data_IF_867176883711
#
_entry.id   IF_867176883711
#
_cell.length_a   1.000
_cell.length_b   1.000
_cell.length_c   1.000
_cell.angle_alpha   90.00
_cell.angle_beta   90.00
_cell.angle_gamma   90.00
#
_symmetry.space_group_name_H-M   'P 1'
#
loop_
_entity.id
_entity.type
_entity.pdbx_description
1 polymer ?
#
# COMPACT_ATOMS: atom_id res chain seq x y z
N UNK A 1 -67.64 88.35 12.30
CA UNK A 1 -66.84 87.38 12.66
C UNK A 1 -66.04 86.36 14.15
N UNK A 2 -66.84 87.39 15.17
CA UNK A 2 -66.15 86.82 16.33
C UNK A 2 -66.99 85.30 16.95
N UNK A 3 -67.93 85.45 16.44
CA UNK A 3 -69.09 84.06 16.82
C UNK A 3 -68.17 83.06 16.11
N UNK A 4 -67.73 83.02 14.89
CA UNK A 4 -67.14 81.88 14.15
C UNK A 4 -66.12 81.69 14.89
N UNK A 5 -65.49 82.37 15.35
CA UNK A 5 -63.73 82.34 16.34
C UNK A 5 -64.17 81.67 17.33
N UNK A 6 -65.07 81.58 17.98
CA UNK A 6 -65.12 81.51 19.56
C UNK A 6 -65.74 80.30 19.11
N UNK A 7 -66.88 79.59 18.52
CA UNK A 7 -66.64 78.07 18.07
C UNK A 7 -65.92 77.45 17.70
N UNK A 8 -64.98 77.88 17.02
CA UNK A 8 -63.93 77.24 16.47
C UNK A 8 -63.01 76.99 17.67
N UNK A 9 -62.26 77.85 18.49
CA UNK A 9 -61.73 77.50 19.70
C UNK A 9 -62.66 76.91 20.81
N UNK A 10 -63.38 76.60 20.26
CA UNK A 10 -64.37 76.16 22.14
C UNK A 10 -64.36 74.09 21.07
N UNK A 11 -64.40 74.12 19.89
CA UNK A 11 -64.13 72.93 18.90
C UNK A 11 -62.61 72.71 19.39
N UNK A 12 -61.80 73.20 19.10
CA UNK A 12 -60.28 72.51 19.48
C UNK A 12 -60.03 72.57 20.66
N UNK A 13 -60.47 73.18 22.19
CA UNK A 13 -61.00 72.84 23.21
C UNK A 13 -61.39 71.68 23.46
N UNK A 14 -62.27 70.94 22.91
CA UNK A 14 -62.58 69.99 23.20
C UNK A 14 -61.95 68.81 22.83
N UNK A 15 -61.37 68.94 21.41
CA UNK A 15 -60.40 68.16 21.18
C UNK A 15 -58.90 68.00 21.86
N UNK A 16 -58.36 68.82 22.01
CA UNK A 16 -57.63 69.40 23.37
C UNK A 16 -57.85 68.30 24.67
N UNK A 17 -58.90 68.55 24.86
CA UNK A 17 -59.72 67.94 25.86
C UNK A 17 -59.79 65.83 25.47
N UNK A 18 -60.12 65.55 24.44
CA UNK A 18 -60.15 64.19 24.16
C UNK A 18 -58.98 63.53 24.20
N UNK A 19 -57.95 64.38 23.48
CA UNK A 19 -56.60 63.94 23.78
C UNK A 19 -55.58 63.91 24.80
N UNK A 20 -56.18 64.83 25.67
CA UNK A 20 -55.89 64.54 27.45
C UNK A 20 -56.25 63.36 27.44
N UNK A 21 -57.39 63.16 27.69
CA UNK A 21 -58.01 62.03 28.21
C UNK A 21 -57.48 60.49 27.64
N UNK A 22 -56.85 60.55 26.55
CA UNK A 22 -56.74 59.66 25.97
C UNK A 22 -55.27 59.50 26.57
N UNK A 23 -54.00 60.49 26.66
CA UNK A 23 -52.63 60.30 26.94
C UNK A 23 -53.30 60.17 28.37
N UNK A 24 -53.70 60.19 29.50
CA UNK A 24 -54.24 59.54 30.71
C UNK A 24 -54.30 58.31 30.45
N UNK A 25 -55.00 57.85 29.94
CA UNK A 25 -55.84 56.27 29.63
C UNK A 25 -54.45 55.24 29.14
N UNK A 26 -53.24 56.12 28.03
CA UNK A 26 -52.16 55.51 28.07
C UNK A 26 -51.31 55.40 28.96
N UNK A 27 -51.33 56.75 29.58
CA UNK A 27 -50.24 56.71 31.03
C UNK A 27 -50.36 55.40 31.83
N UNK A 28 -51.96 55.47 32.41
CA UNK A 28 -52.20 54.54 33.31
C UNK A 28 -52.10 53.02 33.31
N UNK A 29 -52.01 52.46 31.62
CA UNK A 29 -51.79 51.25 31.10
C UNK A 29 -50.43 51.14 31.24
N UNK A 30 -49.06 51.67 30.61
CA UNK A 30 -47.83 52.25 30.84
C UNK A 30 -47.92 51.86 32.52
N UNK A 31 -47.96 52.30 33.64
CA UNK A 31 -47.87 52.31 34.81
C UNK A 31 -48.42 51.53 35.12
N UNK A 32 -48.99 50.05 35.03
CA UNK A 32 -49.59 49.05 34.88
C UNK A 32 -48.81 47.87 34.32
N UNK A 33 -48.37 48.20 32.98
CA UNK A 33 -47.18 47.29 32.46
C UNK A 33 -46.26 47.13 33.16
N UNK A 34 -45.75 48.44 33.11
CA UNK A 34 -44.23 48.60 34.27
C UNK A 34 -44.33 48.28 35.73
N UNK A 35 -45.07 47.90 36.24
CA UNK A 35 -45.48 47.20 37.62
C UNK A 35 -45.51 45.63 37.13
N UNK A 36 -46.14 45.07 36.25
CA UNK A 36 -45.95 43.65 36.01
C UNK A 36 -44.85 43.47 35.27
N UNK A 37 -44.10 43.86 34.46
CA UNK A 37 -42.13 43.60 33.58
C UNK A 37 -41.54 44.79 34.59
N UNK A 38 -41.10 44.47 35.82
CA UNK A 38 -40.42 46.05 36.49
C UNK A 38 -38.96 45.74 36.05
N UNK A 39 -38.37 45.00 35.06
CA UNK A 39 -37.67 44.80 34.39
C UNK A 39 -37.40 45.43 32.90
N UNK A 40 -38.72 45.31 32.45
CA UNK A 40 -38.76 46.34 31.53
C UNK A 40 -37.73 47.48 30.89
N UNK A 41 -37.34 47.90 31.77
CA UNK A 41 -36.76 49.52 31.13
C UNK A 41 -35.55 48.93 31.26
N UNK A 42 -34.75 47.88 31.40
CA UNK A 42 -33.40 47.20 31.24
C UNK A 42 -33.06 46.27 29.82
N UNK A 43 -32.28 46.51 29.02
CA UNK A 43 -32.24 45.79 28.02
C UNK A 43 -31.51 44.31 28.02
N UNK A 44 -31.72 43.29 28.14
CA UNK A 44 -30.95 42.10 28.58
C UNK A 44 -30.04 42.06 28.35
N UNK A 45 -29.04 41.16 28.96
CA UNK A 45 -27.54 41.30 27.90
C UNK A 45 -27.51 40.74 26.98
N UNK A 46 -28.06 39.74 26.41
CA UNK A 46 -28.23 39.44 24.87
C UNK A 46 -29.17 40.04 23.87
N UNK A 47 -29.81 41.35 24.69
CA UNK A 47 -30.26 42.22 23.83
C UNK A 47 -30.01 42.74 21.94
N UNK A 48 -28.78 43.03 22.01
CA UNK A 48 -28.16 43.35 20.52
C UNK A 48 -28.19 42.31 19.46
N UNK A 49 -27.88 40.96 20.22
CA UNK A 49 -27.83 39.54 19.93
C UNK A 49 -29.46 39.28 18.96
N UNK A 50 -30.53 39.67 20.19
CA UNK A 50 -31.74 39.25 19.83
C UNK A 50 -32.37 40.12 18.67
N UNK A 51 -31.93 41.61 18.78
CA UNK A 51 -32.32 42.85 18.16
C UNK A 51 -31.70 42.26 16.76
N UNK A 52 -30.60 42.12 16.37
CA UNK A 52 -30.22 41.31 15.01
C UNK A 52 -31.22 40.29 14.22
N UNK A 53 -31.45 39.66 15.34
CA UNK A 53 -32.84 38.45 14.35
C UNK A 53 -34.03 39.03 14.30
N UNK A 54 -34.66 40.23 15.14
CA UNK A 54 -35.97 40.61 14.90
C UNK A 54 -35.26 41.61 13.25
N UNK A 55 -34.20 42.37 13.41
CA UNK A 55 -34.08 42.93 12.34
C UNK A 55 -33.89 42.15 10.78
N UNK A 56 -33.40 40.84 11.24
CA UNK A 56 -33.11 40.02 10.05
C UNK A 56 -34.87 39.12 9.56
N UNK A 57 -35.54 39.79 9.94
CA UNK A 57 -37.15 39.57 9.72
C UNK A 57 -37.41 39.97 8.89
N UNK A 58 -36.87 41.23 8.24
CA UNK A 58 -36.96 42.02 7.47
C UNK A 58 -38.48 43.22 7.77
N UNK A 59 -39.17 42.79 8.32
CA UNK A 59 -40.55 43.42 8.68
C UNK A 59 -40.51 44.47 10.21
N UNK A 60 -40.90 45.52 10.38
CA UNK A 60 -41.21 46.52 10.80
C UNK A 60 -42.14 46.03 12.41
N UNK A 61 -41.31 45.96 13.30
CA UNK A 61 -41.74 45.63 14.70
C UNK A 61 -42.91 46.16 14.78
N UNK A 62 -44.66 46.29 14.38
CA UNK A 62 -45.76 46.98 15.29
C UNK A 62 -46.89 46.52 16.41
N UNK A 63 -47.30 47.10 17.50
CA UNK A 63 -47.62 46.55 18.09
C UNK A 63 -48.90 45.61 17.80
N UNK A 64 -49.01 45.17 16.03
CA UNK A 64 -50.25 44.20 15.85
C UNK A 64 -49.56 43.22 15.26
N UNK A 65 -48.21 43.27 14.89
CA UNK A 65 -47.69 41.90 13.84
C UNK A 65 -46.36 41.63 15.18
N UNK A 66 -46.19 42.24 16.36
CA UNK A 66 -44.94 41.64 17.18
C UNK A 66 -45.19 39.85 17.52
N UNK A 67 -46.42 39.93 18.22
CA UNK A 67 -46.79 38.43 18.29
C UNK A 67 -46.43 37.14 16.93
N UNK A 68 -46.31 37.73 16.13
CA UNK A 68 -46.14 37.27 14.81
C UNK A 68 -44.30 36.89 14.86
N UNK A 69 -44.01 38.30 14.84
CA UNK A 69 -42.39 38.59 14.46
C UNK A 69 -41.97 37.63 16.13
N UNK A 70 -42.38 37.85 16.86
CA UNK A 70 -41.89 37.16 18.35
C UNK A 70 -41.60 35.22 17.59
N UNK A 71 -42.84 34.96 17.20
CA UNK A 71 -43.06 33.71 17.32
C UNK A 71 -41.98 33.21 15.99
N UNK A 72 -41.79 33.79 15.31
CA UNK A 72 -41.00 33.57 13.81
C UNK A 72 -39.67 33.22 14.30
N UNK A 73 -39.29 34.62 15.39
CA UNK A 73 -37.79 34.46 15.95
C UNK A 73 -37.81 33.10 16.83
N UNK A 74 -38.74 33.22 17.51
CA UNK A 74 -38.32 32.28 18.62
C UNK A 74 -38.23 30.66 18.15
N UNK A 75 -39.05 30.39 16.90
CA UNK A 75 -38.99 29.26 16.56
C UNK A 75 -38.13 29.30 15.18
N UNK A 76 -36.89 30.42 15.19
CA UNK A 76 -35.88 30.71 14.38
C UNK A 76 -34.52 29.74 15.58
N UNK A 77 -35.04 30.76 16.60
CA UNK A 77 -33.57 30.19 17.78
C UNK A 77 -33.86 29.01 18.38
N UNK A 78 -35.08 28.50 18.48
CA UNK A 78 -35.83 26.58 18.33
C UNK A 78 -35.00 26.14 17.68
N UNK A 79 -35.13 26.09 16.76
CA UNK A 79 -34.48 25.56 15.17
C UNK A 79 -33.13 25.67 15.24
N UNK A 80 -32.35 26.20 15.52
CA UNK A 80 -30.82 26.74 16.00
C UNK A 80 -30.42 25.74 16.72
N UNK A 81 -31.44 26.00 17.72
CA UNK A 81 -30.65 24.91 19.02
C UNK A 81 -30.45 23.36 18.98
N UNK A 82 -32.22 23.04 18.23
CA UNK A 82 -32.19 21.75 18.19
C UNK A 82 -30.84 21.67 17.00
N UNK A 83 -30.41 22.42 15.94
CA UNK A 83 -29.47 21.77 14.73
C UNK A 83 -28.47 21.71 15.75
N UNK A 84 -27.75 22.26 16.74
CA UNK A 84 -26.35 22.53 17.73
C UNK A 84 -26.42 21.35 18.19
N UNK A 85 -27.68 21.21 19.16
CA UNK A 85 -27.68 19.79 20.26
C UNK A 85 -27.52 18.24 18.95
N UNK A 86 -28.31 18.53 18.04
CA UNK A 86 -28.29 17.16 17.06
C UNK A 86 -26.68 16.87 17.05
N UNK A 87 -26.35 18.02 15.88
CA UNK A 87 -24.52 17.94 15.88
C UNK A 87 -23.60 17.86 16.94
N UNK A 88 -23.99 18.12 18.20
CA UNK A 88 -22.96 17.98 19.29
C UNK A 88 -23.16 16.12 19.79
N UNK A 89 -24.38 16.05 19.68
CA UNK A 89 -24.55 14.32 19.50
C UNK A 89 -24.38 13.81 19.10
N UNK A 90 -24.13 14.07 17.30
CA UNK A 90 -23.49 13.56 16.63
C UNK A 90 -22.09 13.17 16.62
N UNK A 91 -21.24 14.24 17.18
CA UNK A 91 -19.92 14.56 17.44
C UNK A 91 -19.45 13.45 18.66
N UNK A 92 -20.44 13.84 19.65
CA UNK A 92 -20.34 12.79 20.47
C UNK A 92 -20.34 11.44 20.38
N UNK A 93 -20.76 11.01 19.67
CA UNK A 93 -20.93 9.76 19.15
C UNK A 93 -19.98 9.30 18.25
N UNK A 94 -19.47 10.01 17.14
CA UNK A 94 -18.50 9.83 16.45
C UNK A 94 -17.19 9.58 17.85
N UNK A 95 -16.82 10.65 18.42
CA UNK A 95 -15.59 10.39 19.17
C UNK A 95 -15.66 9.04 20.12
N UNK A 96 -16.55 9.03 20.29
CA UNK A 96 -17.04 7.34 21.11
C UNK A 96 -17.08 6.24 20.23
N UNK A 97 -17.31 6.03 19.13
CA UNK A 97 -16.70 5.46 17.97
C UNK A 97 -15.21 5.06 17.74
N UNK A 98 -14.63 6.13 17.38
CA UNK A 98 -13.13 5.85 17.39
C UNK A 98 -12.44 5.75 18.60
N UNK A 99 -12.94 5.96 19.76
CA UNK A 99 -12.04 4.63 21.27
C UNK A 99 -12.84 3.46 21.14
N UNK A 100 -14.11 3.03 20.65
CA UNK A 100 -13.84 1.65 20.51
C UNK A 100 -13.32 1.18 19.58
N UNK A 101 -13.25 1.71 18.65
CA UNK A 101 -12.38 1.34 17.24
C UNK A 101 -10.83 0.53 17.90
N UNK A 102 -10.69 2.11 18.61
CA UNK A 102 -8.78 2.18 19.01
C UNK A 102 -8.57 0.65 19.99
N UNK A 103 -9.90 0.31 21.24
CA UNK A 103 -10.02 -0.49 22.21
C UNK A 103 -9.88 -1.98 21.23
N UNK A 104 -10.77 -1.77 20.36
CA UNK A 104 -11.06 -3.31 19.48
C UNK A 104 -9.25 -3.71 19.02
N UNK A 105 -8.50 -2.56 18.26
CA UNK A 105 -7.66 -2.57 17.47
C UNK A 105 -6.16 -3.00 18.44
N UNK A 106 -6.19 -2.17 19.35
CA UNK A 106 -5.10 -2.36 20.06
C UNK A 106 -5.29 -2.19 21.99
N UNK A 107 -5.78 -3.52 21.98
CA UNK A 107 -6.35 -4.30 23.73
C UNK A 107 -5.12 -3.84 24.74
N UNK A 108 -3.71 -4.50 24.10
CA UNK A 108 -3.22 -4.49 25.17
C UNK A 108 -2.31 -2.90 25.08
N UNK A 109 -2.37 -1.79 24.22
CA UNK A 109 -2.19 -0.34 24.62
C UNK A 109 -3.41 0.30 25.32
N UNK A 110 -4.53 0.08 24.73
CA UNK A 110 -5.90 0.57 25.69
C UNK A 110 -5.61 -0.22 27.21
N UNK A 111 -5.20 -0.84 27.72
CA UNK A 111 -5.62 -0.56 28.82
C UNK A 111 -6.26 -0.79 29.87
N UNK A 112 -7.45 -1.56 29.33
CA UNK A 112 -8.90 -1.42 29.96
C UNK A 112 -9.20 0.16 30.14
N UNK A 113 -9.22 1.22 29.32
CA UNK A 113 -10.08 2.66 28.96
C UNK A 113 -11.31 2.28 28.65
N UNK A 114 -12.12 2.87 29.25
CA UNK A 114 -13.95 2.95 29.25
C UNK A 114 -13.74 3.87 27.78
N UNK A 115 -14.30 3.29 26.72
CA UNK A 115 -14.79 4.31 25.41
C UNK A 115 -16.14 5.22 25.71
N UNK A 116 -15.88 6.07 26.71
CA UNK A 116 -16.65 7.11 26.98
C UNK A 116 -16.09 8.30 26.76
N UNK A 117 -16.93 9.77 26.58
CA UNK A 117 -16.49 10.68 26.48
C UNK A 117 -15.66 11.60 27.79
N UNK A 118 -16.44 11.18 28.91
CA UNK A 118 -15.15 11.12 30.05
C UNK A 118 -13.74 10.72 29.91
N UNK A 119 -13.72 9.84 29.55
CA UNK A 119 -12.23 9.38 29.26
C UNK A 119 -11.37 9.53 28.35
N UNK A 120 -12.06 11.07 27.70
CA UNK A 120 -11.20 11.34 26.20
C UNK A 120 -9.69 12.19 26.75
N UNK A 121 -9.52 12.88 27.83
CA UNK A 121 -8.13 13.11 28.45
C UNK A 121 -7.23 11.86 28.43
N UNK A 122 -7.78 11.34 28.74
CA UNK A 122 -6.84 9.95 29.20
C UNK A 122 -6.64 9.38 27.71
N UNK A 123 -7.25 9.42 26.75
CA UNK A 123 -7.17 8.72 25.43
C UNK A 123 -6.02 10.15 25.06
N UNK A 124 -6.15 11.27 24.91
CA UNK A 124 -5.65 12.54 24.58
C UNK A 124 -3.96 12.23 25.11
N UNK A 125 -3.98 11.98 26.76
CA UNK A 125 -2.98 11.72 27.21
C UNK A 125 -1.81 10.64 26.85
N UNK A 126 -2.79 9.22 26.55
CA UNK A 126 -1.58 8.51 25.36
C UNK A 126 -1.67 8.88 24.39
N UNK A 127 -2.04 9.71 23.33
CA UNK A 127 -1.66 10.09 21.84
C UNK A 127 -0.56 10.68 22.23
N UNK A 128 -0.57 11.59 23.02
CA UNK A 128 0.71 12.86 23.26
C UNK A 128 1.99 11.25 24.02
N UNK A 129 1.76 10.33 24.63
CA UNK A 129 2.57 10.00 25.35
C UNK A 129 3.18 8.60 23.77
N UNK A 130 2.04 8.40 23.39
CA UNK A 130 2.84 7.69 21.96
C UNK A 130 3.73 8.61 21.05
N UNK A 131 3.47 9.78 20.70
CA UNK A 131 3.94 11.02 20.30
C UNK A 131 5.26 10.83 20.24
N UNK A 132 5.49 11.42 21.89
CA UNK A 132 6.64 11.73 22.68
C UNK A 132 7.73 10.89 23.23
N UNK A 133 7.24 9.52 23.42
CA UNK A 133 8.32 8.77 24.59
C UNK A 133 8.62 7.35 23.63
N UNK A 134 7.16 6.79 22.64
CA UNK A 134 6.95 5.85 22.18
C UNK A 134 7.54 5.95 20.27
N UNK A 135 6.95 7.05 19.77
CA UNK A 135 6.91 6.90 18.05
C UNK A 135 8.36 6.87 17.99
N UNK A 136 9.35 8.31 18.47
CA UNK A 136 10.60 8.33 17.99
C UNK A 136 12.02 6.93 17.87
N UNK A 137 11.47 6.41 19.68
CA UNK A 137 12.46 5.15 19.82
C UNK A 137 12.02 4.01 19.01
N UNK A 138 10.72 3.96 18.05
CA UNK A 138 10.64 2.77 17.77
C UNK A 138 10.47 2.66 16.38
N UNK A 139 10.64 4.58 15.44
CA UNK A 139 10.78 4.87 14.43
C UNK A 139 12.69 3.89 14.34
N UNK A 140 13.50 4.98 15.20
CA UNK A 140 14.73 4.63 15.64
C UNK A 140 15.37 3.28 15.14
N UNK A 141 14.47 2.58 16.23
CA UNK A 141 15.07 1.06 16.21
C UNK A 141 14.17 0.30 14.66
N UNK A 142 13.30 0.86 14.00
CA UNK A 142 12.59 0.60 12.63
C UNK A 142 13.81 0.58 11.74
N UNK A 143 14.05 1.59 11.41
CA UNK A 143 15.06 2.07 10.97
C UNK A 143 16.37 1.67 10.78
N UNK A 144 16.96 1.22 12.10
CA UNK A 144 18.11 0.54 12.73
C UNK A 144 18.17 -1.13 12.05
N UNK A 145 16.57 -1.84 12.46
CA UNK A 145 16.45 -2.92 11.96
C UNK A 145 16.52 -3.24 10.38
N UNK A 146 15.77 -2.11 9.75
CA UNK A 146 15.90 -1.83 8.42
C UNK A 146 17.33 -2.35 7.33
N UNK A 147 18.02 -1.10 8.37
CA UNK A 147 19.21 -0.85 7.64
C UNK A 147 20.30 -2.36 7.79
N UNK A 148 20.36 -2.69 9.21
CA UNK A 148 21.20 -4.15 9.31
C UNK A 148 20.97 -5.64 9.07
N UNK A 149 19.61 -5.66 8.88
CA UNK A 149 19.15 -6.98 9.00
C UNK A 149 18.27 -6.92 7.81
N UNK A 150 17.90 -6.53 6.95
CA UNK A 150 17.42 -6.32 5.54
C UNK A 150 18.45 -5.92 4.49
N UNK A 151 18.93 -5.31 4.55
CA UNK A 151 20.09 -5.23 3.32
C UNK A 151 21.34 -6.50 3.76
N UNK A 152 21.72 -7.39 4.67
CA UNK A 152 22.39 -8.23 4.33
C UNK A 152 21.99 -9.75 3.93
N UNK A 153 20.18 -10.03 4.22
CA UNK A 153 19.43 -11.12 3.66
C UNK A 153 19.34 -10.60 2.25
N UNK A 154 19.17 -9.64 1.88
CA UNK A 154 18.80 -9.24 0.02
C UNK A 154 20.04 -9.29 -0.19
N UNK A 155 21.14 -8.76 0.20
CA UNK A 155 22.51 -8.63 -0.66
C UNK A 155 22.77 -10.47 -0.86
N UNK A 156 22.88 -11.30 0.50
CA UNK A 156 22.69 -12.59 0.48
C UNK A 156 22.10 -12.84 -0.77
N UNK A 157 20.80 -12.87 -1.28
CA UNK A 157 19.73 -13.54 -1.82
C UNK A 157 20.13 -12.96 -3.46
N UNK A 158 20.87 -11.72 -3.44
CA UNK A 158 20.97 -11.50 -4.41
C UNK A 158 22.14 -12.48 -5.28
N UNK A 159 23.34 -12.28 -4.30
CA UNK A 159 25.08 -12.71 -4.43
C UNK A 159 24.62 -14.07 -4.84
N UNK A 160 23.42 -14.97 -3.74
CA UNK A 160 23.09 -16.50 -4.41
C UNK A 160 22.80 -17.19 -5.70
N UNK A 161 21.93 -15.90 -6.33
CA UNK A 161 21.17 -15.90 -7.64
C UNK A 161 22.43 -16.13 -8.28
N UNK A 162 22.97 -14.81 -8.42
CA UNK A 162 24.43 -15.09 -9.63
C UNK A 162 25.53 -16.15 -9.40
N UNK A 163 25.60 -15.91 -7.98
CA UNK A 163 26.74 -17.10 -7.95
C UNK A 163 26.11 -18.38 -7.97
N UNK A 164 24.84 -18.93 -8.39
CA UNK A 164 24.55 -20.62 -9.06
C UNK A 164 23.98 -20.20 -10.19
N UNK A 165 24.04 -19.09 -10.73
CA UNK A 165 23.92 -18.95 -12.40
C UNK A 165 25.32 -18.71 -13.03
N UNK A 166 26.17 -18.23 -12.16
CA UNK A 166 27.64 -18.81 -12.88
C UNK A 166 28.13 -19.78 -12.85
N UNK A 167 27.69 -20.46 -11.61
CA UNK A 167 27.84 -22.43 -11.73
C UNK A 167 27.29 -23.35 -12.04
N UNK A 168 25.69 -22.61 -13.05
CA UNK A 168 25.39 -23.41 -14.08
C UNK A 168 26.70 -23.28 -15.52
N UNK A 169 26.68 -21.67 -15.80
CA UNK A 169 27.87 -21.98 -16.50
C UNK A 169 28.68 -22.67 -16.79
N UNK A 170 30.07 -22.63 -15.51
CA UNK A 170 31.11 -23.14 -15.27
C UNK A 170 30.97 -24.54 -15.22
N UNK A 171 29.73 -25.17 -14.95
CA UNK A 171 29.58 -26.26 -15.29
C UNK A 171 29.65 -27.07 -16.30
N UNK A 172 28.59 -26.03 -17.42
CA UNK A 172 28.83 -26.32 -18.89
C UNK A 172 30.07 -26.06 -19.35
N UNK A 173 30.95 -25.43 -19.31
CA UNK A 173 32.37 -25.02 -19.92
C UNK A 173 33.01 -26.68 -19.44
N UNK A 174 32.68 -27.24 -18.08
CA UNK A 174 33.13 -28.66 -17.86
C UNK A 174 32.71 -29.93 -18.89
N UNK A 175 31.43 -30.06 -18.88
CA UNK A 175 30.49 -31.10 -20.15
C UNK A 175 31.19 -30.63 -21.35
N UNK A 176 31.29 -29.66 -21.86
CA UNK A 176 31.75 -28.96 -23.43
C UNK A 176 33.39 -29.69 -23.04
N UNK A 177 34.00 -29.68 -22.24
CA UNK A 177 35.51 -30.14 -22.29
C UNK A 177 35.51 -31.54 -22.33
N UNK A 178 34.26 -32.13 -21.94
CA UNK A 178 34.44 -33.89 -22.17
C UNK A 178 33.20 -33.92 -23.47
N UNK A 179 32.63 -33.15 -23.88
CA UNK A 179 32.29 -32.84 -25.01
C UNK A 179 33.09 -33.11 -26.57
N UNK A 180 33.98 -32.27 -26.52
CA UNK A 180 35.38 -32.52 -27.45
C UNK A 180 35.56 -33.53 -27.41
N UNK A 181 36.42 -34.21 -26.42
CA UNK A 181 37.02 -35.76 -26.65
C UNK A 181 36.07 -36.94 -27.51
N UNK A 182 34.68 -36.68 -27.15
CA UNK A 182 33.40 -37.20 -27.56
C UNK A 182 33.27 -36.96 -28.58
N UNK A 183 33.39 -38.05 -29.93
CA UNK A 183 32.77 -37.88 -31.31
C UNK A 183 30.69 -37.88 -30.99
N UNK A 184 30.31 -37.41 -31.56
CA UNK A 184 28.94 -37.08 -31.95
C UNK A 184 28.68 -37.88 -33.62
N UNK A 185 29.09 -37.46 -34.62
CA UNK A 185 28.96 -38.13 -35.69
C UNK A 185 30.59 -38.09 -36.54
N UNK A 186 30.64 -38.86 -37.31
CA UNK A 186 31.82 -38.98 -38.11
C UNK A 186 32.45 -37.56 -38.25
N UNK A 187 33.85 -37.09 -37.49
CA UNK A 187 34.45 -35.75 -37.56
C UNK A 187 33.65 -34.61 -37.44
N UNK A 188 32.61 -34.73 -36.64
CA UNK A 188 32.07 -33.61 -35.51
C UNK A 188 31.83 -33.81 -33.98
N UNK A 189 31.96 -32.65 -33.48
CA UNK A 189 31.61 -32.99 -31.86
C UNK A 189 30.95 -31.73 -31.59
N UNK A 190 30.41 -31.95 -30.16
CA UNK A 190 29.17 -30.93 -29.64
C UNK A 190 29.14 -30.06 -28.63
N UNK A 191 28.94 -28.99 -28.74
CA UNK A 191 29.27 -28.23 -27.96
C UNK A 191 28.05 -27.62 -27.71
N UNK A 192 27.61 -27.10 -26.13
CA UNK A 192 26.51 -26.79 -25.32
C UNK A 192 26.85 -25.25 -25.31
N UNK A 193 26.47 -24.25 -25.69
CA UNK A 193 26.42 -22.58 -25.44
C UNK A 193 25.12 -22.94 -24.86
N UNK A 194 25.33 -22.10 -23.60
CA UNK A 194 24.34 -21.64 -22.79
C UNK A 194 24.08 -20.17 -22.88
N UNK A 195 22.38 -19.58 -23.30
CA UNK A 195 22.36 -18.61 -23.55
C UNK A 195 21.23 -18.01 -22.35
N UNK A 196 21.35 -16.50 -22.04
CA UNK A 196 20.92 -16.27 -20.98
C UNK A 196 19.46 -16.19 -21.31
N UNK A 197 18.32 -16.64 -20.56
CA UNK A 197 17.31 -16.22 -20.88
C UNK A 197 16.18 -15.30 -20.46
N UNK A 198 16.09 -14.08 -20.75
CA UNK A 198 15.03 -12.91 -20.52
C UNK A 198 13.89 -12.91 -20.43
N UNK A 199 13.16 -13.32 -18.99
CA UNK A 199 12.27 -13.09 -18.69
C UNK A 199 11.77 -11.93 -18.00
N UNK A 200 10.80 -11.18 -18.54
CA UNK A 200 10.35 -9.96 -17.96
C UNK A 200 10.39 -9.87 -16.66
N UNK A 201 9.45 -11.01 -15.84
CA UNK A 201 9.33 -11.43 -14.43
C UNK A 201 10.67 -11.25 -13.76
N UNK A 202 11.46 -12.10 -14.54
CA UNK A 202 12.96 -11.97 -13.87
C UNK A 202 13.94 -10.81 -13.41
N UNK A 203 13.73 -9.95 -14.65
CA UNK A 203 14.08 -8.40 -15.06
C UNK A 203 13.56 -7.60 -14.39
N UNK A 204 12.35 -7.49 -14.09
CA UNK A 204 11.92 -6.73 -13.15
C UNK A 204 12.17 -7.26 -11.38
N UNK A 205 12.15 -8.36 -11.26
CA UNK A 205 12.40 -8.84 -9.66
C UNK A 205 13.96 -8.22 -9.39
N UNK A 206 14.87 -8.27 -10.22
CA UNK A 206 16.56 -7.83 -10.08
C UNK A 206 16.27 -6.68 -9.99
N UNK A 207 15.55 -5.95 -10.82
CA UNK A 207 15.76 -4.39 -10.55
C UNK A 207 15.14 -4.02 -9.20
N UNK A 208 14.44 -4.57 -9.08
CA UNK A 208 13.33 -4.35 -7.36
C UNK A 208 14.21 -4.73 -6.42
N UNK A 209 14.82 -5.94 -6.75
CA UNK A 209 16.26 -5.87 -5.71
C UNK A 209 17.17 -5.46 -5.18
N UNK A 210 17.80 -5.03 -7.06
CA UNK A 210 18.80 -3.94 -6.71
C UNK A 210 18.67 -2.35 -6.30
N UNK A 211 17.17 -1.93 -6.84
CA UNK A 211 16.99 -0.50 -6.21
C UNK A 211 16.76 -0.72 -4.87
N UNK A 212 16.04 -1.95 -4.16
CA UNK A 212 15.87 -1.64 -2.67
C UNK A 212 17.19 -1.76 -2.07
N UNK A 213 18.35 -2.05 -2.88
CA UNK A 213 20.06 -2.01 -2.34
C UNK A 213 20.83 -1.04 -2.43
N UNK A 214 20.64 -0.10 -3.34
CA UNK A 214 21.20 0.95 -3.95
C UNK A 214 20.79 1.94 -2.62
N UNK A 215 20.28 2.20 -2.59
CA UNK A 215 19.57 2.79 -0.92
C UNK A 215 19.95 2.98 0.44
N UNK A 216 20.79 1.96 0.25
CA UNK A 216 21.36 1.47 1.41
C UNK A 216 22.27 2.17 2.35
N UNK A 217 22.69 3.29 1.61
CA UNK A 217 23.30 4.71 2.15
C UNK A 217 22.71 5.56 2.92
N UNK A 218 21.60 6.22 2.14
CA UNK A 218 20.81 7.24 2.90
C UNK A 218 20.36 7.49 4.12
N UNK A 219 20.62 8.26 4.63
CA UNK A 219 19.89 9.15 6.34
C UNK A 219 18.38 9.50 6.00
N UNK A 220 18.30 9.92 4.75
CA UNK A 220 16.92 10.25 4.39
C UNK A 220 15.59 9.15 5.02
N UNK A 221 14.78 9.30 6.07
CA UNK A 221 13.88 9.33 6.41
C UNK A 221 12.71 8.53 5.39
N UNK A 222 12.70 9.87 4.38
CA UNK A 222 11.21 9.47 3.23
C UNK A 222 11.76 8.64 2.62
N UNK A 223 13.00 8.37 2.00
CA UNK A 223 14.00 7.59 0.93
C UNK A 223 13.58 6.28 1.65
N UNK A 224 14.52 6.30 3.10
CA UNK A 224 13.53 4.85 3.73
C UNK A 224 12.59 4.46 4.06
N UNK A 225 11.74 5.11 4.28
CA UNK A 225 10.11 4.56 4.31
C UNK A 225 9.72 3.99 2.85
N UNK A 226 10.23 4.78 1.76
CA UNK A 226 9.76 4.35 0.35
C UNK A 226 10.19 2.95 0.26
N UNK A 227 11.52 2.93 0.65
CA UNK A 227 12.32 1.24 0.19
C UNK A 227 11.57 0.45 1.00
N UNK A 228 11.58 0.43 2.17
CA UNK A 228 10.99 -0.48 3.35
C UNK A 228 9.74 -0.46 2.41
N UNK A 229 8.94 0.13 1.61
CA UNK A 229 7.32 -0.56 1.09
C UNK A 229 7.90 -1.18 0.18
N UNK A 230 8.60 -0.99 -0.34
CA UNK A 230 9.02 -1.67 -2.00
C UNK A 230 9.83 -2.75 -1.30
N UNK A 231 10.35 -3.40 0.08
CA UNK A 231 10.64 -4.23 0.16
C UNK A 231 9.81 -5.17 1.17
N UNK A 232 9.19 -4.82 1.33
CA UNK A 232 7.73 -5.38 2.25
C UNK A 232 6.93 -5.55 1.18
N UNK A 233 6.64 -5.24 0.17
CA UNK A 233 5.60 -5.69 -0.55
C UNK A 233 6.80 -6.88 -1.69
N UNK A 234 7.57 -6.78 -2.06
CA UNK A 234 8.58 -7.94 -2.65
C UNK A 234 8.43 -9.72 -1.30
N UNK A 235 8.74 -8.79 0.21
CA UNK A 235 8.68 -10.01 0.78
C UNK A 235 7.25 -10.87 1.07
N UNK A 236 6.04 -9.79 1.18
CA UNK A 236 4.58 -10.51 1.29
C UNK A 236 4.44 -11.20 0.07
N UNK A 237 5.03 -10.75 -1.56
CA UNK A 237 4.53 -11.22 -2.56
C UNK A 237 5.88 -12.75 -2.41
N UNK A 238 6.47 -12.50 -2.21
CA UNK A 238 7.67 -13.97 -1.74
C UNK A 238 7.01 -14.74 -0.87
N UNK A 239 6.19 -14.09 0.27
CA UNK A 239 5.52 -15.11 1.51
C UNK A 239 3.98 -15.68 1.12
N UNK A 240 3.40 -14.85 -0.19
CA UNK A 240 2.29 -15.52 -0.35
C UNK A 240 1.88 -16.65 -0.78
N UNK A 241 0.44 -17.06 -0.86
CA UNK A 241 0.39 -18.55 -0.93
C UNK A 241 -0.87 -18.56 -1.64
N UNK A 242 -1.11 -17.39 -2.52
CA UNK A 242 -1.71 -17.66 -4.03
C UNK A 242 -0.45 -18.04 -5.06
N UNK A 243 -1.62 -19.07 -6.03
CA UNK A 243 -0.96 -20.08 -7.18
C UNK A 243 -0.32 -19.06 -8.00
N UNK A 244 -0.66 -17.72 -8.22
CA UNK A 244 0.13 -16.77 -9.20
C UNK A 244 1.27 -16.41 -8.59
N UNK A 245 1.35 -16.10 -6.88
CA UNK A 245 2.38 -15.79 -6.37
C UNK A 245 3.27 -16.69 -6.28
N UNK A 246 2.92 -18.22 -5.99
CA UNK A 246 3.82 -19.41 -6.17
C UNK A 246 4.39 -19.61 -7.51
N UNK A 247 4.24 -19.54 -8.32
CA UNK A 247 4.31 -19.43 -10.00
C UNK A 247 5.68 -18.83 -10.09
N UNK A 248 5.35 -16.99 -9.77
CA UNK A 248 5.88 -16.38 -10.05
C UNK A 248 7.35 -16.34 -8.82
N UNK A 249 7.34 -16.87 -7.44
CA UNK A 249 8.31 -17.55 -7.27
C UNK A 249 8.96 -18.02 -7.45
N UNK A 250 8.77 -19.46 -8.23
CA UNK A 250 9.40 -20.36 -8.62
C UNK A 250 10.20 -19.74 -10.00
N UNK A 251 9.54 -19.11 -10.83
CA UNK A 251 10.14 -18.50 -11.61
C UNK A 251 11.28 -17.74 -11.23
N UNK A 252 11.40 -16.44 -10.05
CA UNK A 252 12.12 -15.34 -10.34
C UNK A 252 13.35 -16.40 -9.04
N UNK A 253 13.06 -17.25 -8.72
CA UNK A 253 14.33 -18.09 -7.64
C UNK A 253 14.50 -18.99 -8.28
N UNK A 254 14.23 -20.01 -9.59
CA UNK A 254 14.91 -21.28 -10.04
C UNK A 254 15.70 -21.07 -11.22
N UNK A 255 16.88 -20.48 -11.06
CA UNK A 255 17.73 -19.90 -11.58
C UNK A 255 18.15 -20.96 -13.49
N UNK A 256 17.44 -22.42 -12.87
CA UNK A 256 17.61 -22.80 -14.31
C UNK A 256 16.42 -22.61 -15.27
N UNK A 257 15.64 -22.05 -14.81
CA UNK A 257 14.57 -21.31 -15.90
C UNK A 257 15.44 -19.78 -16.64
N UNK A 258 15.73 -19.23 -15.97
CA UNK A 258 17.06 -17.94 -16.39
C UNK A 258 17.59 -18.73 -18.15
N UNK A 259 18.05 -19.28 -17.70
CA UNK A 259 19.17 -20.19 -18.86
C UNK A 259 18.62 -20.71 -20.21
N UNK A 260 19.06 -20.61 -21.04
CA UNK A 260 18.64 -21.75 -22.17
C UNK A 260 19.88 -21.97 -22.61
N UNK A 261 19.56 -23.73 -23.38
CA UNK A 261 20.92 -24.55 -23.86
C UNK A 261 20.95 -25.10 -24.92
N UNK A 262 21.59 -24.80 -25.60
CA UNK A 262 21.61 -24.75 -27.55
C UNK A 262 22.57 -25.32 -27.79
N UNK A 263 22.44 -26.96 -28.32
CA UNK A 263 23.42 -27.62 -28.96
C UNK A 263 24.06 -26.99 -30.13
N UNK A 264 25.17 -26.78 -30.29
CA UNK A 264 25.75 -26.96 -31.95
C UNK A 264 27.37 -27.92 -32.22
N UNK A 265 26.75 -28.72 -33.20
CA UNK A 265 27.78 -29.22 -34.03
C UNK A 265 28.70 -28.91 -34.80
N UNK A 266 30.08 -29.25 -34.37
CA UNK A 266 31.20 -28.31 -35.10
C UNK A 266 31.86 -29.37 -35.84
N UNK A 267 32.45 -28.85 -36.86
CA UNK A 267 33.12 -29.77 -37.59
C UNK A 267 35.20 -29.69 -36.97
N UNK A 268 35.51 -30.14 -37.81
CA UNK A 268 37.36 -30.31 -36.87
C UNK A 268 38.04 -28.93 -37.17
N UNK A 269 37.15 -27.90 -38.62
CA UNK A 269 37.54 -26.64 -38.75
C UNK A 269 36.91 -25.85 -37.21
N UNK A 270 35.92 -26.04 -36.57
CA UNK A 270 35.12 -25.55 -35.91
C UNK A 270 33.55 -24.93 -36.53
N UNK A 271 33.86 -25.18 -37.62
CA UNK A 271 32.86 -25.04 -38.49
C UNK A 271 31.18 -25.10 -38.05
N UNK A 272 30.22 -24.52 -38.08
CA UNK A 272 29.33 -24.94 -37.80
C UNK A 272 27.93 -25.78 -38.88
N UNK A 273 27.97 -27.20 -38.17
CA UNK A 273 27.17 -27.78 -39.25
C UNK A 273 26.06 -28.18 -38.85
N UNK A 274 25.35 -27.96 -37.66
CA UNK A 274 23.85 -28.12 -37.02
C UNK A 274 23.75 -27.38 -36.07
N UNK A 275 22.54 -27.03 -35.23
CA UNK A 275 21.82 -26.68 -34.03
C UNK A 275 20.85 -26.83 -34.11
N UNK A 276 20.97 -27.25 -32.75
CA UNK A 276 19.57 -28.06 -32.04
C UNK A 276 19.19 -27.65 -30.67
N UNK A 277 17.92 -26.34 -30.77
CA UNK A 277 17.64 -25.79 -29.68
C UNK A 277 16.40 -26.73 -28.55
N UNK A 278 16.28 -26.88 -27.47
CA UNK A 278 15.43 -27.24 -26.48
C UNK A 278 13.66 -27.00 -27.22
N UNK A 279 13.26 -26.88 -27.83
CA UNK A 279 12.13 -26.50 -28.06
C UNK A 279 11.43 -26.62 -29.61
N UNK A 280 12.13 -26.61 -30.65
CA UNK A 280 12.07 -26.95 -31.99
C UNK A 280 12.19 -27.88 -32.87
N UNK A 281 11.00 -28.61 -33.38
CA UNK A 281 11.09 -29.22 -34.83
C UNK A 281 11.58 -29.99 -35.26
N UNK A 282 12.41 -31.00 -34.32
CA UNK A 282 13.10 -32.27 -34.85
C UNK A 282 12.21 -33.28 -34.20
N UNK A 283 12.97 -34.04 -34.88
CA UNK A 283 13.02 -36.02 -34.83
C UNK A 283 13.13 -36.48 -34.02
N UNK A 284 12.35 -37.39 -33.19
CA UNK A 284 12.13 -37.70 -31.49
C UNK A 284 13.51 -38.97 -31.21
N UNK A 285 14.23 -39.34 -32.84
CA UNK A 285 15.21 -40.03 -32.43
C UNK A 285 16.66 -38.62 -32.49
N UNK A 286 16.71 -37.98 -33.26
CA UNK A 286 17.60 -36.90 -32.86
C UNK A 286 17.77 -36.54 -31.58
N UNK A 287 16.81 -35.92 -30.92
CA UNK A 287 16.36 -35.45 -29.45
C UNK A 287 16.80 -36.52 -28.50
N UNK A 288 16.66 -37.71 -28.72
CA UNK A 288 16.99 -38.48 -27.49
C UNK A 288 18.57 -39.47 -27.99
N UNK A 289 19.25 -39.16 -29.33
CA UNK A 289 20.64 -38.87 -29.27
C UNK A 289 21.40 -37.79 -28.75
N UNK A 290 21.01 -36.98 -28.87
CA UNK A 290 21.28 -35.36 -27.97
C UNK A 290 21.40 -35.84 -26.62
N UNK A 291 20.48 -35.97 -26.23
CA UNK A 291 20.45 -36.74 -25.03
C UNK A 291 20.97 -37.60 -24.12
N UNK A 292 21.46 -38.47 -24.94
CA UNK A 292 22.31 -39.28 -24.35
C UNK A 292 23.69 -39.40 -24.25
N UNK A 293 24.19 -38.39 -25.43
CA UNK A 293 25.32 -38.26 -25.55
C UNK A 293 25.73 -36.96 -24.47
N UNK A 294 25.29 -36.29 -24.48
CA UNK A 294 25.45 -35.24 -23.32
C UNK A 294 25.06 -36.25 -22.07
N UNK A 295 24.87 -36.95 -22.06
CA UNK A 295 24.17 -37.32 -20.65
C UNK A 295 25.63 -38.37 -20.42
N UNK A 296 25.86 -39.13 -21.38
CA UNK A 296 27.40 -39.41 -21.02
C UNK A 296 28.37 -39.11 -20.89
N UNK A 297 28.55 -37.83 -21.64
CA UNK A 297 29.62 -36.49 -21.73
C UNK A 297 29.58 -36.41 -20.29
N UNK A 298 28.55 -35.53 -19.34
CA UNK A 298 28.27 -35.47 -18.28
C UNK A 298 28.68 -36.22 -16.82
N UNK A 299 28.63 -37.21 -17.06
CA UNK A 299 28.55 -38.98 -16.45
C UNK A 299 30.44 -39.06 -16.10
N UNK A 300 30.67 -39.27 -17.86
CA UNK A 300 31.94 -39.11 -17.75
C UNK A 300 33.11 -38.06 -16.84
N UNK A 301 32.60 -36.66 -17.11
CA UNK A 301 33.06 -35.50 -16.10
C UNK A 301 32.89 -36.04 -15.07
N UNK A 302 31.53 -36.09 -14.70
CA UNK A 302 31.15 -36.06 -13.11
C UNK A 302 31.96 -37.12 -12.24
N UNK A 303 32.09 -38.31 -12.84
CA UNK A 303 32.89 -39.45 -12.23
C UNK A 303 34.17 -40.04 -12.58
N UNK A 304 34.47 -39.32 -13.67
CA UNK A 304 35.99 -39.39 -13.95
C UNK A 304 37.14 -38.75 -14.05
N UNK A 305 36.31 -37.35 -12.78
CA UNK A 305 37.30 -35.89 -13.10
C UNK A 305 38.77 -36.01 -12.74
N UNK A 306 39.76 -35.21 -13.52
CA UNK A 306 41.15 -35.23 -13.69
C UNK A 306 42.05 -35.02 -12.31
N UNK A 307 41.51 -35.01 -10.90
CA UNK A 307 42.35 -34.69 -9.92
C UNK A 307 41.96 -35.98 -9.07
N UNK A 308 42.03 -37.13 -9.37
CA UNK A 308 42.09 -38.22 -8.72
C UNK A 308 43.57 -38.97 -8.72
N UNK A 309 44.36 -39.31 -8.21
CA UNK A 309 45.81 -39.78 -7.94
C UNK A 309 45.47 -41.01 -8.14
N UNK A 310 44.53 -41.97 -8.22
CA UNK A 310 44.09 -43.45 -8.76
C UNK A 310 42.87 -43.06 -9.85
N UNK A 311 42.75 -44.07 -10.66
CA UNK A 311 41.65 -44.29 -11.50
C UNK A 311 40.32 -44.44 -11.00
N UNK A 312 39.40 -43.74 -10.95
CA UNK A 312 37.97 -44.07 -9.99
C UNK A 312 37.46 -44.83 -11.55
N UNK A 313 36.93 -45.92 -11.24
CA UNK A 313 36.42 -46.87 -12.17
C UNK A 313 34.80 -46.08 -11.30
N UNK A 314 33.56 -46.18 -12.70
CA UNK A 314 32.18 -46.11 -12.03
C UNK A 314 31.19 -46.46 -13.10
N UNK A 315 30.37 -47.90 -12.45
CA UNK A 315 29.48 -48.44 -13.51
C UNK A 315 28.15 -47.45 -13.54
N UNK A 316 27.78 -47.12 -15.25
CA UNK A 316 26.54 -46.46 -15.21
C UNK A 316 25.73 -47.17 -16.12
N UNK A 317 24.79 -47.40 -16.03
CA UNK A 317 23.26 -48.11 -16.16
C UNK A 317 22.40 -47.48 -16.57
N UNK A 318 22.57 -47.60 -17.82
CA UNK A 318 21.34 -46.38 -18.46
C UNK A 318 20.22 -47.38 -19.38
N UNK A 319 19.44 -47.68 -18.67
CA UNK A 319 18.22 -48.10 -19.15
C UNK A 319 17.03 -46.99 -20.32
N UNK A 320 16.83 -47.98 -21.22
CA UNK A 320 16.07 -47.40 -22.40
C UNK A 320 16.55 -46.13 -22.92
N UNK A 321 18.24 -45.77 -22.66
CA UNK A 321 18.54 -44.51 -23.65
C UNK A 321 18.68 -44.76 -25.16
N UNK A 322 18.76 -46.01 -25.26
CA UNK A 322 19.03 -46.28 -26.73
C UNK A 322 18.46 -46.93 -27.79
N UNK A 323 16.94 -47.13 -27.18
CA UNK A 323 15.98 -48.34 -27.44
C UNK A 323 15.49 -48.22 -29.16
N UNK A 324 16.06 -47.15 -30.06
CA UNK A 324 15.97 -46.60 -31.35
C UNK A 324 17.43 -45.88 -31.36
N UNK A 325 18.15 -46.62 -31.22
CA UNK A 325 19.54 -45.76 -31.47
C UNK A 325 20.76 -46.67 -32.21
N UNK A 326 20.85 -46.53 -33.15
CA UNK A 326 21.90 -47.98 -33.84
C UNK A 326 23.31 -47.94 -33.24
N UNK A 327 23.36 -49.58 -33.57
CA UNK A 327 24.55 -49.89 -32.42
C UNK A 327 26.08 -49.44 -32.67
N UNK A 328 26.08 -48.73 -33.87
CA UNK A 328 27.21 -47.86 -33.94
C UNK A 328 27.03 -46.71 -33.27
N UNK A 329 26.05 -45.75 -32.69
CA UNK A 329 25.84 -44.82 -32.03
C UNK A 329 26.75 -45.16 -30.25
N UNK A 330 26.05 -46.73 -29.91
CA UNK A 330 26.44 -46.91 -28.36
C UNK A 330 27.58 -47.05 -28.96
N UNK A 331 28.39 -47.58 -29.73
CA UNK A 331 29.82 -47.78 -29.34
C UNK A 331 30.74 -46.61 -29.85
N UNK A 332 29.99 -45.75 -30.56
CA UNK A 332 30.39 -44.55 -30.41
C UNK A 332 30.83 -43.53 -28.78
N UNK A 333 29.57 -43.57 -28.69
CA UNK A 333 29.45 -43.16 -27.07
C UNK A 333 29.92 -43.47 -25.99
N UNK A 334 30.32 -45.08 -26.43
CA UNK A 334 31.35 -45.67 -25.15
C UNK A 334 32.03 -46.36 -25.63
N UNK A 335 32.92 -45.61 -26.68
CA UNK A 335 34.48 -45.58 -27.27
C UNK A 335 34.91 -45.11 -25.96
N UNK A 336 36.46 -45.47 -25.79
CA UNK A 336 37.13 -44.76 -24.73
C UNK A 336 38.48 -44.08 -25.99
N UNK A 337 38.08 -42.87 -26.71
CA UNK A 337 39.29 -41.99 -27.16
C UNK A 337 39.95 -41.70 -26.41
N UNK A 338 41.62 -42.29 -26.18
CA UNK A 338 42.46 -42.07 -25.74
C UNK A 338 43.08 -40.59 -25.78
#
# INVERSE_FOLDING_TARGET
MHRKAVDAKNKEDVKGQGLGKDVDKLNGKLSELARLWPTADRAPAFAEQIAARYLATDKDVTLENLDQVHTQVDRGLSNELRALDTRLTELKGSIVQRFLEFNRLWPAVAGGLDATLASADDYLAKLKRLEDDNLPAYEDRFFGLLREQSDQNLTLLATKLDEERSAIRSRMELVNESLETAPFNPGTHLVIETTDQSLEDVRLFRASLKDSLSHSFSNDRDLAEERFKALAALVKRLASQETADKNWRHLVLDVRQHVEFVARELDADDVEVEVYRSGAGKSGGQRQKLAATCLAAALRYQLGGQDRALPSYSTVVLDEAFDKADAEFTAMAMSPTA
#
